data_IF_224947813007
#
_entry.id   IF_224947813007
#
_cell.length_a   1.000
_cell.length_b   1.000
_cell.length_c   1.000
_cell.angle_alpha   90.00
_cell.angle_beta   90.00
_cell.angle_gamma   90.00
#
_symmetry.space_group_name_H-M   'P 1'
#
loop_
_entity.id
_entity.type
_entity.pdbx_description
1 polymer ?
#
# COMPACT_ATOMS: atom_id res chain seq x y z
N UNK A 1 -15.85 -23.17 -5.15
CA UNK A 1 -15.80 -21.97 -4.26
C UNK A 1 -13.98 -21.64 -4.84
N UNK A 2 -13.69 -20.62 -5.08
CA UNK A 2 -12.41 -20.39 -4.78
C UNK A 2 -12.13 -19.19 -3.82
N UNK A 3 -10.75 -19.11 -3.67
CA UNK A 3 -10.58 -18.05 -3.05
C UNK A 3 -9.62 -16.93 -3.51
N UNK A 4 -10.32 -16.01 -2.68
CA UNK A 4 -9.50 -14.49 -2.91
C UNK A 4 -8.55 -14.55 -2.03
N UNK A 5 -7.30 -14.57 -2.80
CA UNK A 5 -6.01 -14.75 -2.20
C UNK A 5 -5.86 -13.12 -1.77
N UNK A 6 -5.02 -13.15 -0.26
CA UNK A 6 -4.75 -12.03 0.22
C UNK A 6 -3.37 -11.38 -0.69
N UNK A 7 -2.89 -10.25 -0.77
CA UNK A 7 -1.63 -10.08 -1.17
C UNK A 7 -1.07 -8.77 -0.77
N UNK A 8 0.14 -9.15 -0.82
CA UNK A 8 0.65 -7.84 0.11
C UNK A 8 1.11 -6.39 -1.17
N UNK A 9 0.72 -5.80 -0.72
CA UNK A 9 0.56 -4.03 -1.65
C UNK A 9 1.21 -3.40 -0.76
N UNK A 10 2.14 -2.37 -1.76
CA UNK A 10 2.66 -1.33 -1.17
C UNK A 10 2.22 -0.23 -1.20
N UNK A 11 2.00 0.86 -0.08
CA UNK A 11 0.59 1.60 -0.42
C UNK A 11 1.86 2.93 0.27
N UNK A 12 1.61 3.74 -1.01
CA UNK A 12 2.83 4.96 -0.42
C UNK A 12 1.49 6.50 -0.15
N UNK A 13 1.71 7.04 0.79
CA UNK A 13 1.38 8.12 1.19
C UNK A 13 2.01 9.45 1.27
N UNK A 14 1.50 10.12 0.70
CA UNK A 14 2.59 11.83 1.36
C UNK A 14 1.19 12.29 1.74
N UNK A 15 2.01 13.78 2.28
CA UNK A 15 1.35 15.24 3.21
C UNK A 15 1.33 16.14 2.20
N UNK A 16 0.74 17.28 2.98
CA UNK A 16 1.16 18.57 2.00
C UNK A 16 2.42 19.08 2.50
N UNK A 17 3.21 18.34 3.23
CA UNK A 17 4.55 19.04 3.77
C UNK A 17 6.07 18.19 2.86
N UNK A 18 5.31 17.56 1.63
CA UNK A 18 6.11 16.51 0.98
C UNK A 18 6.93 15.23 1.86
N UNK A 19 5.90 14.83 3.49
CA UNK A 19 6.75 13.90 3.85
C UNK A 19 6.27 12.27 2.93
N UNK A 20 6.59 11.42 2.75
CA UNK A 20 6.35 10.06 2.56
C UNK A 20 6.62 8.79 3.52
N UNK A 21 4.93 8.23 3.43
CA UNK A 21 5.25 6.82 4.05
C UNK A 21 5.12 5.90 3.10
N UNK A 22 5.19 4.47 3.72
CA UNK A 22 5.00 3.36 2.81
C UNK A 22 4.86 2.66 3.51
N UNK A 23 3.99 1.47 3.43
CA UNK A 23 3.11 0.60 4.36
C UNK A 23 3.01 -0.51 3.05
N UNK A 24 3.22 -1.93 3.97
CA UNK A 24 3.45 -3.17 3.17
C UNK A 24 1.97 -3.59 3.80
N UNK A 25 0.90 -3.55 2.87
CA UNK A 25 -0.19 -4.25 3.57
C UNK A 25 -1.20 -5.17 2.70
N UNK A 26 -1.36 -6.31 3.55
CA UNK A 26 -1.73 -7.76 3.29
C UNK A 26 -3.65 -7.36 2.68
N UNK A 27 -4.00 -7.31 1.79
CA UNK A 27 -5.11 -7.16 1.12
C UNK A 27 -5.86 -8.41 0.23
N UNK A 28 -6.89 -8.30 0.14
CA UNK A 28 -7.48 -8.65 -1.25
C UNK A 28 -7.52 -7.92 -2.61
N UNK A 29 -7.29 -6.44 -2.39
CA UNK A 29 -7.47 -5.58 -3.28
C UNK A 29 -6.96 -3.82 -3.19
N UNK A 30 -6.56 -3.43 -4.21
CA UNK A 30 -5.85 -1.96 -4.13
C UNK A 30 -6.83 -1.34 -3.11
N UNK A 31 -8.34 -1.61 -3.48
CA UNK A 31 -8.98 -0.96 -2.66
C UNK A 31 -8.99 -0.45 -1.39
N UNK A 32 -8.91 -2.36 -1.13
CA UNK A 32 -9.02 -2.79 0.64
C UNK A 32 -7.67 -1.98 1.22
N UNK A 33 -6.67 -2.31 0.40
CA UNK A 33 -5.46 -1.44 0.69
C UNK A 33 -4.98 -0.46 1.20
N UNK A 34 -6.15 0.38 0.39
CA UNK A 34 -6.13 1.81 0.65
C UNK A 34 -6.54 2.28 2.18
N UNK A 35 -7.94 1.53 1.80
CA UNK A 35 -8.50 1.72 3.14
C UNK A 35 -7.98 1.01 4.09
N UNK A 36 -7.34 0.20 4.50
CA UNK A 36 -6.70 0.13 5.65
C UNK A 36 -5.81 0.65 6.08
N UNK A 37 -4.78 1.36 5.00
CA UNK A 37 -3.53 2.15 5.05
C UNK A 37 -4.36 3.95 5.58
N UNK A 38 -5.47 3.92 5.17
CA UNK A 38 -6.06 5.25 6.13
C UNK A 38 -6.35 4.49 7.51
N UNK A 39 -6.97 3.92 7.63
CA UNK A 39 -7.02 2.94 9.19
C UNK A 39 -6.04 3.09 9.90
N UNK A 40 -4.72 2.69 9.41
CA UNK A 40 -3.49 3.03 10.25
C UNK A 40 -2.80 4.21 10.65
N UNK A 41 -3.27 5.03 8.98
CA UNK A 41 -2.93 6.32 9.27
C UNK A 41 -3.89 7.56 10.39
N UNK A 42 -4.64 6.66 10.99
CA UNK A 42 -5.40 7.71 11.72
C UNK A 42 -5.30 6.77 13.16
N UNK A 43 -5.22 5.87 13.01
CA UNK A 43 -4.56 5.30 14.20
C UNK A 43 -3.10 6.03 15.01
N UNK A 44 -2.20 6.41 13.76
CA UNK A 44 -0.81 7.51 13.87
C UNK A 44 -1.10 8.61 14.06
N UNK A 45 -2.57 9.18 14.18
CA UNK A 45 -2.93 10.54 13.65
C UNK A 45 -2.58 11.28 12.78
N UNK A 46 -2.06 10.54 11.95
CA UNK A 46 -1.50 11.47 10.30
C UNK A 46 -2.83 11.46 9.53
N UNK A 47 -3.27 12.29 10.06
CA UNK A 47 -4.53 12.60 9.37
C UNK A 47 -4.47 13.69 7.77
N UNK A 48 -3.14 14.30 7.49
CA UNK A 48 -3.11 15.16 6.82
C UNK A 48 -2.36 14.06 5.57
N UNK A 49 -2.43 12.84 5.31
CA UNK A 49 -1.71 12.36 4.70
C UNK A 49 -3.06 11.62 3.73
N UNK A 50 -2.58 11.50 2.63
CA UNK A 50 -3.10 10.22 1.46
C UNK A 50 -2.29 9.65 0.54
N UNK A 51 -3.26 8.88 0.34
CA UNK A 51 -2.99 7.69 -0.53
C UNK A 51 -2.70 8.16 -1.61
N UNK A 52 -1.26 8.09 -2.45
CA UNK A 52 -0.98 8.49 -3.92
C UNK A 52 -0.51 7.38 -4.62
N UNK A 53 -0.20 6.07 -4.01
CA UNK A 53 0.30 4.90 -4.92
C UNK A 53 -0.06 3.59 -4.30
N UNK A 54 -0.72 3.10 -5.14
CA UNK A 54 -0.54 1.72 -4.57
C UNK A 54 -0.04 0.32 -5.52
N UNK A 55 0.75 -0.23 -5.02
CA UNK A 55 1.88 -1.32 -6.09
C UNK A 55 1.45 -2.66 -5.59
N UNK A 56 1.10 -3.55 -6.04
CA UNK A 56 1.10 -4.96 -5.43
C UNK A 56 2.68 -5.41 -5.51
N UNK A 57 2.80 -6.12 -4.67
CA UNK A 57 4.42 -6.68 -4.40
C UNK A 57 4.63 -7.28 -5.48
N UNK A 58 3.90 -8.39 -5.84
CA UNK A 58 4.39 -9.31 -6.80
C UNK A 58 4.79 -8.66 -8.37
N UNK A 59 4.42 -7.58 -8.46
CA UNK A 59 4.06 -6.74 -9.55
C UNK A 59 5.33 -5.72 -9.58
N UNK A 60 5.76 -5.62 -8.19
CA UNK A 60 7.35 -4.85 -8.10
C UNK A 60 8.33 -5.46 -8.40
N UNK A 61 8.34 -6.98 -8.00
CA UNK A 61 9.50 -7.73 -8.16
C UNK A 61 9.13 -8.56 -9.83
N UNK A 62 8.00 -8.88 -10.06
CA UNK A 62 8.14 -9.70 -11.48
C UNK A 62 8.54 -8.74 -12.37
N UNK A 63 8.34 -7.34 -12.35
CA UNK A 63 8.81 -7.05 -13.49
C UNK A 63 10.07 -7.11 -14.00
N UNK A 64 11.31 -7.02 -13.08
CA UNK A 64 12.06 -6.74 -12.92
C UNK A 64 12.53 -7.44 -12.03
N UNK A 65 12.54 -8.43 -11.99
CA UNK A 65 12.73 -8.83 -11.56
C UNK A 65 13.36 -8.41 -10.33
N UNK A 66 13.55 -7.83 -9.78
CA UNK A 66 13.87 -7.80 -8.73
C UNK A 66 14.63 -7.59 -8.72
N UNK A 67 14.97 -7.68 -8.22
CA UNK A 67 15.33 -7.27 -7.92
C UNK A 67 15.78 -6.62 -7.73
N UNK A 68 16.00 -6.06 -7.97
CA UNK A 68 16.15 -5.55 -7.75
C UNK A 68 16.54 -5.68 -7.08
N UNK A 69 16.52 -4.80 -6.27
CA UNK A 69 17.17 -4.93 -6.07
C UNK A 69 17.38 -4.78 -5.60
#
# INVERSE_FOLDING_TARGET
>A
MYNISERYYRVTCTDMNGKFRQYKIKARSKQQASRKAYDIMQEQKLYNMIVIGIVQWNEMFNGVGVDVD
#
